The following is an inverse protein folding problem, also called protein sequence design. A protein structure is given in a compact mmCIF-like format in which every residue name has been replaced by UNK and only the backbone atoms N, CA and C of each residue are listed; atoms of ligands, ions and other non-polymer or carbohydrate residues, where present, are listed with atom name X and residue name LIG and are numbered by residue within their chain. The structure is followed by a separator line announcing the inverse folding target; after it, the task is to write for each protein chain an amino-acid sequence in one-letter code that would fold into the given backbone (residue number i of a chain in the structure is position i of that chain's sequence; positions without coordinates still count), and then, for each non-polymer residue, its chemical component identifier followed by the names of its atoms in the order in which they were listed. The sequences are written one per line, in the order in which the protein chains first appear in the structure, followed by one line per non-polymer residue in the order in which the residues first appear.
data_IF_523772493293
#
_entry.id   IF_523772493293
#
_cell.length_a   1.000
_cell.length_b   1.000
_cell.length_c   1.000
_cell.angle_alpha   90.00
_cell.angle_beta   90.00
_cell.angle_gamma   90.00
#
_symmetry.space_group_name_H-M   'P 1'
#
loop_
_entity.id
_entity.type
_entity.pdbx_description
1 polymer ?
#
# COMPACT_ATOMS: atom_id res chain seq x y z
N UNK A 1 -11.93 -19.64 -15.25
CA UNK A 1 -13.15 -19.03 -15.24
C UNK A 1 -12.58 -18.21 -14.35
N UNK A 2 -13.35 -17.15 -13.50
CA UNK A 2 -13.53 -16.18 -13.14
C UNK A 2 -12.39 -16.30 -12.09
N UNK A 3 -11.42 -15.20 -11.55
CA UNK A 3 -10.70 -15.38 -10.12
C UNK A 3 -11.74 -14.36 -9.50
N UNK A 4 -10.60 -14.67 -7.83
CA UNK A 4 -11.83 -13.90 -6.98
C UNK A 4 -11.54 -12.20 -7.49
N UNK A 5 -10.73 -11.78 -8.00
CA UNK A 5 -10.68 -10.51 -8.28
C UNK A 5 -11.13 -9.34 -9.20
N UNK A 6 -12.16 -10.58 -9.95
CA UNK A 6 -12.84 -9.94 -11.55
C UNK A 6 -14.37 -9.58 -11.21
N UNK A 7 -15.16 -9.76 -12.07
CA UNK A 7 -16.62 -9.68 -11.87
C UNK A 7 -17.37 -9.41 -11.09
N UNK A 8 -17.11 -9.80 -9.27
CA UNK A 8 -18.22 -9.57 -8.49
C UNK A 8 -17.65 -8.05 -7.70
N UNK A 9 -17.06 -6.95 -8.52
CA UNK A 9 -16.31 -5.53 -8.30
C UNK A 9 -16.35 -5.03 -9.48
N UNK A 10 -16.93 -5.39 -10.34
CA UNK A 10 -17.11 -5.01 -11.90
C UNK A 10 -15.45 -4.77 -12.30
N UNK A 11 -14.53 -5.33 -11.83
CA UNK A 11 -12.96 -5.71 -12.13
C UNK A 11 -12.42 -4.26 -11.47
N UNK A 12 -13.04 -3.50 -10.72
CA UNK A 12 -12.09 -2.13 -9.79
C UNK A 12 -11.85 -2.76 -8.65
N UNK A 13 -10.60 -2.49 -8.55
CA UNK A 13 -9.47 -2.57 -6.76
C UNK A 13 -8.73 -1.44 -6.94
N UNK A 14 -8.19 -1.91 -5.43
CA UNK A 14 -7.21 -0.59 -4.93
C UNK A 14 -5.95 -1.07 -4.75
N UNK A 15 -4.70 -1.02 -5.44
CA UNK A 15 -3.65 -1.42 -4.72
C UNK A 15 -2.68 -0.17 -3.90
N UNK A 16 -2.32 -0.83 -2.55
CA UNK A 16 -2.12 -0.08 -1.48
C UNK A 16 -0.73 -0.01 -1.10
N UNK A 17 0.12 0.71 -0.28
CA UNK A 17 1.47 0.70 0.44
C UNK A 17 1.49 1.84 1.29
N UNK A 18 2.18 1.43 1.90
CA UNK A 18 2.44 2.61 3.27
C UNK A 18 4.13 2.07 3.60
N UNK A 19 4.44 3.12 4.16
CA UNK A 19 5.93 3.81 5.01
C UNK A 19 5.76 3.94 6.36
N UNK A 20 6.27 3.28 7.52
CA UNK A 20 6.30 3.44 8.88
C UNK A 20 7.26 3.97 9.10
N UNK A 21 7.20 4.21 10.80
CA UNK A 21 8.42 4.40 11.61
C UNK A 21 9.34 3.27 12.27
N UNK A 22 8.51 2.07 11.77
CA UNK A 22 9.13 0.78 12.37
C UNK A 22 7.86 -0.24 12.13
N UNK A 23 8.09 -1.44 12.48
CA UNK A 23 7.27 -2.72 12.02
C UNK A 23 6.10 -2.92 13.16
N UNK A 24 6.17 -2.32 14.12
CA UNK A 24 5.07 -2.42 15.60
C UNK A 24 3.25 -1.52 15.31
N UNK A 25 3.38 -2.18 14.83
CA UNK A 25 1.23 -1.33 14.60
C UNK A 25 1.15 -0.67 15.96
N UNK A 26 1.25 -1.06 17.01
CA UNK A 26 1.16 -0.31 18.15
C UNK A 26 2.15 0.23 18.88
N UNK A 27 2.82 0.54 18.24
CA UNK A 27 4.21 2.05 18.95
C UNK A 27 4.22 2.92 17.41
N UNK A 28 4.35 2.47 16.25
CA UNK A 28 4.87 2.87 15.08
C UNK A 28 3.76 3.77 14.25
N UNK A 29 4.41 4.89 13.51
CA UNK A 29 3.56 5.34 12.90
C UNK A 29 3.59 5.54 11.19
N UNK A 30 2.72 5.81 10.91
CA UNK A 30 2.91 5.70 9.22
C UNK A 30 3.04 7.18 8.88
N UNK A 31 4.23 7.19 7.66
CA UNK A 31 4.73 8.39 7.23
C UNK A 31 4.40 8.63 5.93
N UNK A 32 4.01 7.30 5.38
CA UNK A 32 3.60 7.26 3.71
C UNK A 32 2.23 6.77 3.27
N UNK A 33 1.47 6.81 2.81
CA UNK A 33 0.21 6.04 2.46
C UNK A 33 0.46 6.25 0.50
N UNK A 34 0.58 5.43 -0.33
CA UNK A 34 0.38 5.25 -1.87
C UNK A 34 -0.28 4.37 -2.22
N UNK A 35 -1.41 4.75 -2.93
CA UNK A 35 -2.44 3.73 -3.68
C UNK A 35 -2.49 3.85 -4.65
N UNK A 36 -3.07 2.92 -5.64
CA UNK A 36 -3.82 3.29 -7.36
C UNK A 36 -5.05 2.33 -7.19
N UNK A 37 -5.77 2.89 -8.29
CA UNK A 37 -7.03 2.38 -8.70
C UNK A 37 -6.79 1.84 -9.93
N UNK A 38 -7.38 0.81 -9.75
CA UNK A 38 -7.26 -0.18 -11.33
C UNK A 38 -9.01 -0.87 -12.04
N UNK A 39 -8.97 -0.57 -12.99
CA UNK A 39 -10.35 -0.81 -13.12
C UNK A 39 -9.60 -1.56 -14.72
N UNK A 40 -10.14 -3.65 -14.72
CA UNK A 40 -9.91 -3.59 -16.00
C UNK A 40 -8.73 -3.95 -16.10
N UNK A 41 -8.00 -4.58 -15.01
CA UNK A 41 -6.09 -4.44 -15.24
C UNK A 41 -5.48 -3.08 -15.74
N UNK A 42 -6.18 -2.16 -15.74
CA UNK A 42 -5.58 -0.69 -15.98
C UNK A 42 -5.69 -0.06 -14.74
N UNK A 43 -4.82 1.11 -14.83
CA UNK A 43 -4.27 2.20 -13.77
C UNK A 43 -5.39 3.20 -14.41
N UNK A 44 -6.16 3.63 -13.56
CA UNK A 44 -7.05 4.44 -13.24
C UNK A 44 -6.81 6.09 -12.64
N UNK A 45 -6.51 5.85 -11.42
CA UNK A 45 -6.11 7.08 -10.46
C UNK A 45 -5.10 6.90 -9.97
N UNK A 46 -4.58 7.80 -9.01
CA UNK A 46 -3.58 7.50 -8.14
C UNK A 46 -3.45 8.24 -7.26
N UNK A 47 -3.01 8.12 -5.77
CA UNK A 47 -3.10 8.86 -4.40
C UNK A 47 -1.80 8.02 -4.10
N UNK A 48 -1.29 9.47 -3.29
CA UNK A 48 0.06 9.44 -2.89
C UNK A 48 -0.33 10.71 -1.65
N UNK A 49 0.48 10.54 -0.25
CA UNK A 49 0.10 11.77 1.05
C UNK A 49 1.61 11.25 1.93
N UNK A 50 2.00 12.13 2.39
CA UNK A 50 3.20 11.36 3.20
C UNK A 50 2.17 12.39 4.97
N UNK A 51 2.78 11.53 5.47
CA UNK A 51 1.89 11.69 7.09
C UNK A 51 3.19 12.19 7.58
N UNK A 52 2.53 13.25 8.82
CA UNK A 52 3.28 14.07 9.77
C UNK A 52 3.42 12.44 11.08
N UNK A 53 4.32 12.07 11.55
CA UNK A 53 4.35 11.06 12.48
C UNK A 53 4.82 11.89 13.73
N UNK A 54 4.66 12.96 14.26
CA UNK A 54 4.75 13.83 15.23
C UNK A 54 5.99 13.47 16.15
N UNK A 55 7.14 13.04 15.40
CA UNK A 55 7.92 12.19 15.93
C UNK A 55 9.00 12.60 14.91
N UNK A 56 10.72 12.32 15.43
CA UNK A 56 11.96 12.09 14.66
C UNK A 56 11.96 10.91 14.18
N UNK A 57 11.91 10.97 12.57
CA UNK A 57 12.95 9.18 12.25
C UNK A 57 13.98 9.02 12.83
N UNK A 58 14.15 7.53 12.93
CA UNK A 58 15.26 7.23 13.21
C UNK A 58 16.15 7.68 11.74
N UNK A 59 17.38 7.36 11.85
CA UNK A 59 18.71 7.47 10.96
C UNK A 59 18.44 6.57 9.94
N UNK A 60 18.15 4.99 10.85
CA UNK A 60 17.93 3.18 9.25
C UNK A 60 16.71 3.79 9.23
N UNK A 61 15.63 4.53 9.93
CA UNK A 61 14.53 4.42 9.05
C UNK A 61 14.30 5.48 7.85
N UNK A 62 15.36 6.54 7.92
CA UNK A 62 15.51 7.52 6.45
C UNK A 62 16.48 6.97 6.13
N UNK A 63 16.96 6.07 5.84
CA UNK A 63 18.30 5.66 5.24
C UNK A 63 17.33 4.15 4.64
N UNK A 64 16.17 3.64 5.26
CA UNK A 64 16.12 2.78 4.42
C UNK A 64 14.65 3.42 3.33
N UNK A 65 13.91 4.14 3.47
CA UNK A 65 12.57 4.80 3.09
C UNK A 65 13.09 5.70 1.94
N UNK A 66 14.55 6.50 2.39
CA UNK A 66 14.30 7.49 1.73
C UNK A 66 13.44 8.80 2.41
N UNK A 67 12.92 8.42 3.54
CA UNK A 67 12.15 9.59 3.59
C UNK A 67 12.44 10.54 4.78
N UNK A 68 12.71 12.05 5.06
CA UNK A 68 13.51 12.65 5.89
C UNK A 68 12.30 13.25 6.77
N UNK A 69 12.92 13.84 8.13
CA UNK A 69 12.33 14.38 8.90
C UNK A 69 11.32 15.81 8.27
N UNK A 70 12.48 16.62 7.28
CA UNK A 70 12.20 17.84 6.89
C UNK A 70 10.58 17.55 5.84
N UNK A 71 10.92 16.37 5.20
CA UNK A 71 9.84 15.84 4.32
C UNK A 71 8.58 15.84 4.63
N UNK A 72 8.58 15.72 6.01
CA UNK A 72 7.37 15.47 6.93
C UNK A 72 6.83 16.03 7.87
N UNK A 73 7.58 17.35 8.25
CA UNK A 73 7.61 18.59 8.98
C UNK A 73 5.77 19.42 8.87
N UNK A 74 5.77 19.57 7.46
CA UNK A 74 4.43 20.23 6.82
C UNK A 74 3.10 19.35 6.30
N UNK A 75 3.54 18.05 6.72
CA UNK A 75 2.72 17.14 6.07
C UNK A 75 1.52 16.55 6.62
N UNK A 76 0.13 16.43 6.24
CA UNK A 76 -0.90 16.42 6.99
C UNK A 76 -0.81 15.22 8.10
N UNK A 77 -1.96 15.49 8.94
CA UNK A 77 -2.11 15.05 10.21
C UNK A 77 -2.46 13.55 9.89
N UNK A 78 -2.95 12.63 10.32
CA UNK A 78 -3.20 11.08 10.52
C UNK A 78 -4.65 11.59 9.70
N UNK A 79 -5.13 11.85 11.12
CA UNK A 79 -6.96 11.74 10.53
C UNK A 79 -6.97 12.73 8.90
N UNK A 80 -6.38 13.63 8.72
CA UNK A 80 -6.56 14.06 7.44
C UNK A 80 -6.05 13.22 6.27
N UNK A 81 -4.68 12.84 6.48
CA UNK A 81 -4.46 11.90 5.46
C UNK A 81 -5.48 10.46 5.63
N UNK A 82 -5.72 9.65 6.41
CA UNK A 82 -6.35 8.59 5.85
C UNK A 82 -7.80 9.20 5.86
N UNK A 83 -8.54 10.11 5.84
CA UNK A 83 -9.60 10.32 5.26
C UNK A 83 -9.73 10.61 3.96
N UNK A 84 -8.72 11.73 3.48
CA UNK A 84 -8.19 11.50 1.99
C UNK A 84 -8.47 9.95 1.78
N UNK A 85 -7.30 9.46 2.10
CA UNK A 85 -6.86 7.67 1.72
C UNK A 85 -8.48 7.05 1.75
N UNK A 86 -9.34 7.09 2.62
CA UNK A 86 -10.54 6.75 2.70
C UNK A 86 -11.59 7.08 1.41
N UNK A 87 -11.45 8.12 1.00
CA UNK A 87 -12.32 8.97 -0.02
C UNK A 87 -11.68 8.03 -1.42
N UNK A 88 -10.21 8.41 -1.11
CA UNK A 88 -9.98 7.61 -2.98
C UNK A 88 -10.29 6.36 -2.75
N UNK A 89 -9.95 5.38 -1.55
CA UNK A 89 -10.85 4.05 -1.59
C UNK A 89 -12.17 3.99 -2.21
N UNK A 90 -12.75 4.94 -1.82
CA UNK A 90 -14.07 4.51 -2.12
C UNK A 90 -15.13 3.21 -2.30
N UNK A 91 -14.62 2.38 -1.47
CA UNK A 91 -15.11 1.04 -0.89
C UNK A 91 -15.23 0.13 -1.87
N UNK A 92 -13.74 -0.05 -2.59
CA UNK A 92 -13.01 -0.62 -3.52
C UNK A 92 -12.27 -1.54 -2.89
N UNK A 93 -12.04 -3.00 -3.33
CA UNK A 93 -11.56 -4.35 -2.21
C UNK A 93 -9.98 -3.53 -2.63
N UNK A 94 -9.21 -3.80 -1.99
CA UNK A 94 -7.87 -3.40 -1.66
C UNK A 94 -7.16 -4.50 -1.90
N UNK A 95 -5.76 -4.96 -2.17
CA UNK A 95 -4.73 -5.55 -2.61
C UNK A 95 -3.48 -4.53 -2.14
N UNK A 96 -2.63 -5.72 -0.86
CA UNK A 96 -1.19 -4.96 -0.69
C UNK A 96 -0.43 -6.51 -0.61
N UNK A 97 1.04 -5.51 -1.13
CA UNK A 97 2.01 -6.60 -1.19
C UNK A 97 2.35 -7.15 0.58
N UNK A 98 2.26 -8.29 1.59
CA UNK A 98 1.91 -8.01 2.69
C UNK A 98 1.13 -7.43 3.55
N UNK A 99 -0.16 -7.82 3.41
CA UNK A 99 -1.64 -6.85 3.62
C UNK A 99 -1.64 -6.83 4.98
N UNK A 100 -1.05 -7.71 5.64
CA UNK A 100 -1.80 -7.87 6.94
C UNK A 100 -0.94 -6.50 7.55
N UNK A 101 0.10 -6.30 7.25
CA UNK A 101 1.26 -5.33 7.70
C UNK A 101 0.07 -3.91 7.13
N UNK A 102 0.15 -4.09 5.89
CA UNK A 102 -0.32 -2.30 5.75
C UNK A 102 -1.71 -2.17 6.13
N UNK A 103 -2.89 -3.11 6.24
CA UNK A 103 -4.11 -3.00 6.15
C UNK A 103 -4.19 -2.95 8.02
N UNK A 104 -3.46 -3.47 8.68
CA UNK A 104 -3.10 -3.66 10.12
C UNK A 104 -2.93 -2.25 10.47
N UNK A 105 -1.70 -1.63 9.95
CA UNK A 105 -1.35 0.16 10.30
C UNK A 105 -2.62 0.57 10.02
N UNK A 106 -3.06 0.43 8.63
CA UNK A 106 -4.16 1.64 8.24
C UNK A 106 -5.45 1.73 9.30
N UNK A 107 -5.71 0.20 9.64
CA UNK A 107 -7.04 0.06 10.47
C UNK A 107 -7.14 0.47 11.68
N UNK A 108 -6.06 0.09 12.40
CA UNK A 108 -4.98 0.84 13.83
C UNK A 108 -5.75 2.32 14.00
N UNK A 109 -4.52 3.12 12.33
CA UNK A 109 -4.75 4.72 12.42
C UNK A 109 -6.53 4.85 12.14
N UNK A 110 -7.05 4.29 11.88
CA UNK A 110 -8.39 4.81 11.69
C UNK A 110 -9.55 4.88 12.95
N UNK A 111 -8.98 3.15 13.41
CA UNK A 111 -9.81 3.37 14.92
C UNK A 111 -9.14 4.30 16.12
N UNK A 112 -7.62 4.91 15.71
CA UNK A 112 -7.23 5.75 16.76
C UNK A 112 -7.77 7.22 16.65
N UNK A 113 -8.14 7.58 15.00
CA UNK A 113 -8.92 8.75 14.92
C UNK A 113 -9.74 8.97 14.60
N UNK A 114 -10.26 7.75 15.09
CA UNK A 114 -12.15 7.73 15.17
C UNK A 114 -12.94 7.32 13.64
N UNK A 115 -12.22 6.61 12.72
CA UNK A 115 -12.44 7.09 11.52
C UNK A 115 -13.11 5.15 10.66
N UNK A 116 -13.95 5.43 10.55
CA UNK A 116 -14.58 3.46 9.90
C UNK A 116 -13.70 3.15 9.11
N UNK A 117 -13.34 1.96 9.05
CA UNK A 117 -12.41 1.34 7.93
C UNK A 117 -12.93 -0.32 8.20
N UNK A 118 -13.64 -1.02 7.26
CA UNK A 118 -13.94 -1.88 6.78
C UNK A 118 -13.62 -2.54 5.61
N UNK A 119 -12.20 -3.42 5.47
CA UNK A 119 -11.79 -2.94 3.73
C UNK A 119 -12.27 -4.51 3.35
N UNK A 120 -12.42 -5.10 2.38
CA UNK A 120 -12.53 -6.16 2.10
C UNK A 120 -11.07 -6.07 1.45
N UNK A 121 -10.10 -7.35 1.38
CA UNK A 121 -8.48 -6.78 1.18
C UNK A 121 -8.09 -8.47 0.70
N UNK A 122 -6.86 -8.67 0.11
CA UNK A 122 -6.39 -9.68 -0.32
C UNK A 122 -4.35 -9.47 -0.41
N UNK A 123 -4.00 -10.33 0.38
CA UNK A 123 -2.63 -10.29 -0.21
C UNK A 123 -1.98 -10.51 -1.53
N UNK A 124 -1.27 -9.89 -2.18
CA UNK A 124 -0.83 -10.24 -2.87
C UNK A 124 0.48 -10.82 -3.02
N UNK A 125 1.24 -10.85 -2.08
CA UNK A 125 2.37 -11.66 -1.77
C UNK A 125 1.96 -13.22 -1.78
N UNK A 126 0.87 -13.61 -1.02
CA UNK A 126 -0.02 -14.79 -1.43
C UNK A 126 -0.04 -15.34 -2.89
N UNK A 127 -0.82 -14.34 -3.78
CA UNK A 127 -0.84 -14.56 -5.08
C UNK A 127 0.45 -14.90 -5.71
N UNK A 128 1.25 -13.94 -5.56
CA UNK A 128 3.03 -14.17 -6.09
C UNK A 128 3.66 -15.50 -5.90
N UNK A 129 3.33 -16.25 -4.55
CA UNK A 129 4.12 -16.52 -4.31
C UNK A 129 3.23 -18.57 -4.89
N UNK A 130 1.87 -18.23 -5.15
CA UNK A 130 1.06 -19.36 -5.99
C UNK A 130 1.20 -19.49 -7.64
N UNK A 131 1.45 -17.85 -7.83
CA UNK A 131 1.78 -18.01 -9.80
C UNK A 131 3.66 -18.10 -9.95
N UNK A 132 4.33 -18.03 -8.94
CA UNK A 132 5.63 -18.18 -9.04
C UNK A 132 6.36 -19.47 -8.11
N UNK A 133 5.99 -20.46 -7.90
CA UNK A 133 6.52 -20.92 -6.91
C UNK A 133 8.24 -21.09 -6.75
N UNK A 134 8.65 -21.04 -7.60
CA UNK A 134 10.06 -21.51 -7.74
C UNK A 134 10.94 -19.98 -7.26
N UNK A 135 10.22 -19.27 -7.20
CA UNK A 135 11.01 -17.74 -6.46
C UNK A 135 11.08 -17.82 -5.31
N UNK A 136 12.79 -17.67 -5.11
CA UNK A 136 13.17 -18.00 -3.68
C UNK A 136 13.25 -16.53 -2.70
N UNK A 137 12.80 -15.76 -3.69
CA UNK A 137 12.25 -14.54 -2.54
C UNK A 137 10.88 -14.08 -3.06
N UNK A 138 10.07 -13.14 -2.73
CA UNK A 138 8.83 -12.60 -3.08
C UNK A 138 8.78 -11.19 -2.43
N UNK A 139 10.23 -10.33 -2.12
CA UNK A 139 9.69 -8.48 -2.02
C UNK A 139 9.68 -8.30 -3.32
N UNK A 140 8.70 -7.20 -3.47
CA UNK A 140 7.66 -6.76 -4.60
C UNK A 140 8.56 -6.23 -5.79
N UNK A 141 9.63 -5.93 -5.63
CA UNK A 141 10.81 -5.49 -6.54
C UNK A 141 10.90 -6.35 -7.42
N UNK A 142 11.46 -7.55 -6.54
CA UNK A 142 11.92 -9.27 -7.28
C UNK A 142 10.53 -9.57 -7.83
N UNK A 143 9.22 -9.65 -7.39
CA UNK A 143 8.30 -10.27 -8.16
C UNK A 143 7.58 -9.94 -9.63
N UNK A 144 8.06 -8.14 -9.44
CA UNK A 144 7.97 -7.29 -10.53
C UNK A 144 9.05 -7.53 -11.38
N UNK A 145 10.01 -7.49 -11.20
CA UNK A 145 10.98 -8.13 -12.26
C UNK A 145 11.06 -9.21 -13.05
N UNK A 146 10.27 -10.41 -12.19
CA UNK A 146 10.09 -11.57 -12.51
C UNK A 146 9.31 -11.45 -13.58
N UNK A 147 7.70 -10.94 -13.42
CA UNK A 147 6.83 -10.41 -14.28
C UNK A 147 6.95 -9.47 -14.95
N UNK A 148 8.20 -9.03 -15.19
CA UNK A 148 8.51 -7.72 -16.39
C UNK A 148 7.40 -6.61 -16.22
N UNK A 149 7.05 -6.62 -15.04
CA UNK A 149 6.36 -4.80 -14.82
C UNK A 149 7.19 -3.84 -14.57
N UNK A 150 6.76 -2.31 -15.25
CA UNK A 150 7.11 -1.53 -15.62
C UNK A 150 8.62 -1.32 -13.99
N UNK A 151 9.43 -0.56 -14.47
CA UNK A 151 10.41 -0.03 -13.41
C UNK A 151 9.68 1.05 -12.48
N UNK A 152 10.02 0.57 -11.28
CA UNK A 152 9.59 1.60 -9.60
C UNK A 152 10.58 1.69 -8.47
N UNK A 153 10.27 2.98 -8.11
CA UNK A 153 11.08 2.98 -6.38
C UNK A 153 10.69 2.43 -5.69
N UNK A 154 10.17 1.32 -4.99
CA UNK A 154 10.07 -0.06 -3.83
C UNK A 154 10.26 1.13 -2.49
N UNK A 155 10.59 2.26 -2.80
CA UNK A 155 11.17 3.32 -1.15
C UNK A 155 10.08 4.48 -1.29
N UNK A 156 9.40 4.35 -2.37
CA UNK A 156 7.96 5.04 -2.49
C UNK A 156 6.86 4.74 -2.64
N UNK A 157 5.92 4.69 -1.58
CA UNK A 157 4.44 3.74 -1.23
C UNK A 157 4.12 3.56 -2.53
N UNK A 158 3.46 4.99 -3.40
CA UNK A 158 2.73 5.24 -4.62
C UNK A 158 3.45 4.30 -5.92
N UNK A 159 4.74 4.33 -5.64
CA UNK A 159 5.63 3.28 -6.57
C UNK A 159 5.46 1.76 -6.61
N UNK A 160 5.40 1.53 -5.27
CA UNK A 160 5.09 -0.09 -4.69
C UNK A 160 3.64 -0.33 -5.16
N UNK A 161 3.03 0.44 -4.83
CA UNK A 161 1.37 0.06 -5.34
C UNK A 161 1.12 -0.10 -6.45
N UNK A 162 1.62 0.45 -7.71
CA UNK A 162 1.58 0.24 -9.20
C UNK A 162 1.73 -1.29 -9.43
N UNK A 163 2.84 -2.02 -9.23
CA UNK A 163 3.33 -3.13 -9.46
C UNK A 163 2.81 -4.34 -8.50
N UNK A 164 1.95 -3.85 -7.62
CA UNK A 164 0.69 -4.67 -6.89
C UNK A 164 -0.19 -4.53 -7.60
N UNK A 165 -0.65 -3.52 -8.78
CA UNK A 165 -2.09 -3.68 -9.37
C UNK A 165 -1.56 -4.26 -10.63
N UNK A 166 -0.36 -4.56 -10.73
CA UNK A 166 0.14 -5.75 -12.12
C UNK A 166 -0.04 -6.60 -11.86
N UNK A 167 0.22 -7.06 -10.41
CA UNK A 167 -0.26 -8.95 -9.94
C UNK A 167 -1.79 -9.24 -9.98
N UNK A 168 -2.43 -8.18 -10.17
CA UNK A 168 -3.67 -8.26 -10.29
C UNK A 168 -4.36 -8.75 -11.48
N UNK A 169 -3.76 -8.10 -12.74
CA UNK A 169 -4.01 -8.23 -14.02
C UNK A 169 -4.44 -10.18 -13.92
N UNK A 170 -5.74 -10.36 -15.05
CA UNK A 170 -6.54 -11.40 -15.26
C UNK A 170 -5.25 -11.68 -16.43
#
# INVERSE_FOLDING_TARGET
GPGPWDSSVGGEFGGCDIETTGLKVDREAITEIGAVGLKNGEITDRFQTFVNPNRRLTPEISGLTGITDDMLKDAPQLKEALAEFLKFVDGRPLAAHNAEFDIGFIRAGCRKVGLDFQPTYVDSLILAQNLLPDLGQYKLDIVADRLELPNFNHHRASADAAPVGYLLRP
#
